data_IF_072731626619
#
_entry.id   IF_072731626619
#
_cell.length_a   1.000
_cell.length_b   1.000
_cell.length_c   1.000
_cell.angle_alpha   90.00
_cell.angle_beta   90.00
_cell.angle_gamma   90.00
#
_symmetry.space_group_name_H-M   'P 1'
#
loop_
_entity.id
_entity.type
_entity.pdbx_description
1 polymer ?
#
# COMPACT_ATOMS: atom_id res chain seq x y z
N UNK A 1 -10.08 -61.08 4.78
CA UNK A 1 -8.96 -61.08 3.35
C UNK A 1 -9.89 -61.71 2.84
N UNK A 2 -10.51 -61.06 1.19
CA UNK A 2 -10.28 -59.78 1.16
C UNK A 2 -11.92 -58.75 0.71
N UNK A 3 -11.87 -57.86 1.27
CA UNK A 3 -12.77 -56.74 0.65
C UNK A 3 -11.73 -55.40 0.55
N UNK A 4 -11.37 -55.19 -0.95
CA UNK A 4 -11.36 -53.73 -1.29
C UNK A 4 -11.20 -54.15 -3.13
N UNK A 5 -12.22 -54.45 -3.91
CA UNK A 5 -12.20 -54.03 -5.10
C UNK A 5 -12.33 -52.78 -5.14
N UNK A 6 -11.67 -52.58 -6.25
CA UNK A 6 -11.49 -50.84 -6.42
C UNK A 6 -12.30 -50.13 -7.12
N UNK A 7 -12.32 -49.21 -6.47
CA UNK A 7 -13.19 -48.05 -6.70
C UNK A 7 -12.83 -47.20 -7.97
N UNK A 8 -13.49 -47.61 -9.09
CA UNK A 8 -13.51 -46.89 -10.81
C UNK A 8 -13.16 -45.26 -10.58
N UNK A 9 -11.80 -45.00 -10.47
CA UNK A 9 -11.54 -43.36 -10.63
C UNK A 9 -11.86 -43.41 -11.85
N UNK A 10 -13.56 -42.03 -11.76
CA UNK A 10 -14.06 -41.73 -12.59
C UNK A 10 -13.37 -40.46 -13.15
N UNK A 11 -12.88 -40.83 -14.52
CA UNK A 11 -11.82 -39.35 -15.11
C UNK A 11 -12.37 -38.47 -15.39
N UNK A 12 -11.90 -37.24 -15.33
CA UNK A 12 -12.22 -35.93 -15.95
C UNK A 12 -12.39 -35.85 -17.43
N UNK A 13 -13.53 -35.35 -17.48
CA UNK A 13 -13.75 -35.33 -19.46
C UNK A 13 -13.03 -33.72 -19.62
N UNK A 14 -12.47 -34.41 -21.29
CA UNK A 14 -11.28 -33.72 -21.73
C UNK A 14 -12.50 -32.10 -22.11
N UNK A 15 -14.23 -32.48 -22.26
CA UNK A 15 -14.64 -31.08 -22.51
C UNK A 15 -15.50 -30.60 -21.26
N UNK A 16 -15.27 -31.06 -20.28
CA UNK A 16 -15.42 -30.26 -19.52
C UNK A 16 -14.08 -29.49 -19.00
N UNK A 17 -13.35 -29.81 -18.67
CA UNK A 17 -11.54 -29.34 -18.42
C UNK A 17 -12.03 -27.56 -19.71
N UNK A 18 -12.15 -27.76 -20.61
CA UNK A 18 -12.07 -27.01 -21.36
C UNK A 18 -13.25 -26.04 -21.53
N UNK A 19 -14.25 -26.02 -20.88
CA UNK A 19 -15.24 -25.07 -20.75
C UNK A 19 -14.72 -24.60 -19.22
N UNK A 20 -14.04 -25.18 -17.95
CA UNK A 20 -13.77 -24.56 -16.98
C UNK A 20 -12.66 -23.61 -17.87
N UNK A 21 -11.79 -23.60 -18.39
CA UNK A 21 -10.57 -22.77 -19.22
C UNK A 21 -11.35 -21.56 -19.72
N UNK A 22 -12.25 -21.84 -20.13
CA UNK A 22 -12.73 -20.29 -21.20
C UNK A 22 -13.46 -19.99 -20.12
N UNK A 23 -13.96 -20.10 -18.95
CA UNK A 23 -14.41 -19.60 -18.01
C UNK A 23 -13.84 -18.87 -17.11
N UNK A 24 -12.44 -19.51 -16.96
CA UNK A 24 -11.33 -18.42 -15.98
C UNK A 24 -10.95 -17.52 -16.50
N UNK A 25 -10.40 -18.02 -18.09
CA UNK A 25 -10.14 -16.82 -19.08
C UNK A 25 -11.06 -15.68 -19.31
N UNK A 26 -12.34 -15.74 -19.09
CA UNK A 26 -13.17 -14.44 -19.26
C UNK A 26 -12.75 -13.57 -17.49
N UNK A 27 -12.98 -14.69 -16.43
CA UNK A 27 -12.93 -13.83 -15.47
C UNK A 27 -11.54 -13.33 -14.99
N UNK A 28 -10.50 -13.80 -15.29
CA UNK A 28 -9.57 -12.96 -14.94
C UNK A 28 -8.79 -12.17 -16.35
N UNK A 29 -9.44 -11.85 -16.93
CA UNK A 29 -9.21 -10.33 -17.79
C UNK A 29 -9.44 -9.50 -17.05
N UNK A 30 -11.11 -9.46 -16.30
CA UNK A 30 -11.59 -8.44 -15.47
C UNK A 30 -10.83 -8.32 -14.43
N UNK A 31 -10.87 -9.49 -13.49
CA UNK A 31 -10.38 -9.53 -12.46
C UNK A 31 -8.57 -8.99 -12.27
N UNK A 32 -8.02 -9.38 -13.27
CA UNK A 32 -6.57 -8.69 -12.89
C UNK A 32 -6.18 -7.26 -13.05
N UNK A 33 -7.04 -6.54 -13.51
CA UNK A 33 -6.76 -5.44 -13.53
C UNK A 33 -7.40 -4.39 -12.30
N UNK A 34 -8.60 -5.24 -11.96
CA UNK A 34 -8.97 -4.17 -10.78
C UNK A 34 -8.44 -4.51 -9.79
N UNK A 35 -7.54 -6.14 -9.38
CA UNK A 35 -7.39 -5.95 -8.40
C UNK A 35 -5.95 -5.70 -8.22
N UNK A 36 -5.15 -5.27 -9.26
CA UNK A 36 -3.61 -4.42 -9.29
C UNK A 36 -3.91 -2.92 -8.64
N UNK A 37 -5.23 -2.19 -9.37
CA UNK A 37 -5.66 -1.29 -8.79
C UNK A 37 -6.61 -1.04 -7.42
N UNK A 38 -6.79 -2.17 -7.08
CA UNK A 38 -7.03 -2.37 -5.58
C UNK A 38 -5.87 -2.45 -4.73
N UNK A 39 -5.09 -3.06 -5.08
CA UNK A 39 -3.45 -2.91 -4.65
C UNK A 39 -3.13 -1.63 -4.33
N UNK A 40 -3.16 -0.88 -5.23
CA UNK A 40 -2.29 0.54 -5.61
C UNK A 40 -2.73 1.42 -4.65
N UNK A 41 -4.45 1.16 -4.46
CA UNK A 41 -5.20 2.46 -3.57
C UNK A 41 -5.38 1.78 -2.10
N UNK A 42 -4.86 0.78 -2.06
CA UNK A 42 -4.45 0.39 -0.29
C UNK A 42 -3.31 0.46 0.39
N UNK A 43 -2.24 0.58 -0.90
CA UNK A 43 -0.97 1.33 -0.57
C UNK A 43 -0.69 3.21 -0.05
N UNK A 44 -1.43 3.61 -0.96
CA UNK A 44 -1.87 5.05 -0.75
C UNK A 44 -2.52 5.23 0.68
N UNK A 45 -3.79 4.38 0.38
CA UNK A 45 -4.44 4.47 1.99
C UNK A 45 -3.21 4.71 3.14
N UNK A 46 -2.75 3.26 3.06
CA UNK A 46 -1.59 3.32 4.14
C UNK A 46 -0.52 3.90 4.38
N UNK A 47 0.26 4.51 3.16
CA UNK A 47 1.34 5.63 3.52
C UNK A 47 0.46 7.19 3.65
N UNK A 48 -1.06 7.29 3.63
CA UNK A 48 -1.57 8.89 4.02
C UNK A 48 -1.40 8.42 5.23
N UNK A 49 -2.25 7.90 5.93
CA UNK A 49 -2.17 6.85 7.04
C UNK A 49 -1.06 7.20 7.84
N UNK A 50 0.04 6.81 7.25
CA UNK A 50 1.34 6.34 8.13
C UNK A 50 1.92 7.71 8.17
N UNK A 51 2.01 8.61 7.14
CA UNK A 51 2.33 9.89 7.16
C UNK A 51 1.55 10.82 8.22
N UNK A 52 0.27 10.74 8.82
CA UNK A 52 -0.72 11.35 9.61
C UNK A 52 0.08 10.60 11.00
N UNK A 53 0.08 9.59 11.19
CA UNK A 53 0.75 9.08 12.27
C UNK A 53 2.36 9.58 12.32
N UNK A 54 3.08 9.78 11.24
CA UNK A 54 4.77 10.45 11.38
C UNK A 54 4.46 12.10 12.08
N UNK A 55 3.27 12.48 11.49
CA UNK A 55 2.89 14.21 11.80
C UNK A 55 2.54 14.24 13.23
N UNK A 56 1.61 13.11 13.91
CA UNK A 56 1.08 13.66 15.12
C UNK A 56 2.71 12.71 15.90
N UNK A 57 3.64 11.92 15.70
CA UNK A 57 4.40 11.82 16.58
C UNK A 57 5.73 12.38 16.25
N UNK A 58 5.83 13.50 15.47
CA UNK A 58 6.58 14.75 15.88
C UNK A 58 5.62 15.58 16.28
N UNK A 59 4.84 16.04 15.99
CA UNK A 59 4.17 16.89 16.71
C UNK A 59 4.34 16.77 18.45
N UNK A 60 3.96 15.54 19.00
CA UNK A 60 4.53 15.02 20.48
C UNK A 60 5.69 15.36 20.52
N UNK A 61 6.67 14.88 19.62
CA UNK A 61 8.30 15.12 20.02
C UNK A 61 8.61 16.61 20.16
N UNK A 62 7.97 17.50 19.29
CA UNK A 62 8.28 18.80 19.72
C UNK A 62 7.98 19.38 20.82
N UNK A 63 6.78 18.84 21.72
CA UNK A 63 6.20 18.98 22.73
C UNK A 63 7.20 18.59 24.34
N UNK A 64 7.66 17.46 23.41
CA UNK A 64 8.64 16.84 24.52
C UNK A 64 9.69 17.56 24.79
N UNK A 65 10.20 17.56 23.26
CA UNK A 65 11.41 18.08 23.10
C UNK A 65 11.54 19.27 22.19
N UNK A 66 11.56 20.38 21.99
CA UNK A 66 11.56 21.98 21.75
C UNK A 66 12.64 21.68 20.68
N UNK A 67 13.62 21.18 20.92
CA UNK A 67 15.12 20.94 19.66
C UNK A 67 14.65 19.86 18.43
N UNK A 68 13.80 19.03 18.44
CA UNK A 68 13.61 18.07 17.63
C UNK A 68 12.53 18.40 16.29
N UNK A 69 13.24 18.88 15.34
CA UNK A 69 12.51 19.86 14.40
C UNK A 69 12.17 18.92 12.90
N UNK A 70 12.68 17.51 13.07
CA UNK A 70 12.34 16.66 12.05
C UNK A 70 12.41 15.39 12.53
N UNK A 71 11.25 14.81 11.48
CA UNK A 71 11.67 13.26 11.63
C UNK A 71 11.67 12.19 10.28
N UNK A 72 11.96 11.21 10.34
CA UNK A 72 12.02 10.38 8.77
C UNK A 72 10.71 9.67 8.92
N UNK A 73 9.58 9.77 8.79
CA UNK A 73 9.00 8.61 8.41
C UNK A 73 9.08 7.41 7.55
N UNK A 74 9.17 6.34 8.49
CA UNK A 74 9.19 5.09 7.73
C UNK A 74 7.90 4.68 7.24
N UNK A 75 7.53 4.56 5.95
CA UNK A 75 6.36 3.74 5.43
C UNK A 75 6.59 2.14 5.40
N UNK A 76 6.03 1.46 6.09
CA UNK A 76 6.22 0.06 6.13
C UNK A 76 5.48 -0.34 4.38
N UNK A 77 6.52 -1.04 3.89
CA UNK A 77 6.42 -1.73 2.64
C UNK A 77 7.26 -0.88 1.54
N UNK A 78 7.48 0.59 2.22
CA UNK A 78 8.41 1.19 1.10
C UNK A 78 10.17 1.48 1.16
N UNK A 79 10.35 1.24 0.10
CA UNK A 79 12.09 1.64 -0.29
C UNK A 79 12.87 2.38 0.55
N UNK A 80 12.12 3.88 1.06
CA UNK A 80 12.15 5.27 0.96
C UNK A 80 11.81 5.23 2.61
N UNK A 81 12.60 5.95 3.03
CA UNK A 81 11.40 7.13 4.12
C UNK A 81 11.41 8.57 3.87
N UNK A 82 10.56 9.36 4.58
CA UNK A 82 10.15 10.51 4.01
C UNK A 82 10.34 11.49 4.96
N UNK A 83 11.24 12.33 5.25
CA UNK A 83 11.24 13.33 6.29
C UNK A 83 10.39 14.53 5.91
N UNK A 84 9.88 14.62 7.48
CA UNK A 84 8.93 15.27 7.45
C UNK A 84 9.67 16.41 8.86
N UNK A 85 9.46 17.34 8.21
CA UNK A 85 9.98 18.86 9.19
C UNK A 85 8.89 19.82 9.53
N UNK A 86 9.06 20.33 10.72
CA UNK A 86 8.24 21.50 11.36
C UNK A 86 8.54 23.03 11.07
N UNK A 87 8.06 23.55 10.87
CA UNK A 87 8.34 24.83 10.46
C UNK A 87 7.92 25.84 11.53
N UNK A 88 8.61 26.69 12.32
CA UNK A 88 8.35 26.95 13.47
C UNK A 88 7.79 28.68 13.74
N UNK A 89 7.85 29.25 12.12
CA UNK A 89 7.33 30.74 11.77
C UNK A 89 5.95 30.38 11.38
N UNK A 90 5.25 29.38 10.92
CA UNK A 90 3.86 29.07 10.45
C UNK A 90 2.79 27.72 11.50
N UNK A 91 3.88 26.83 12.17
CA UNK A 91 3.63 26.22 12.88
C UNK A 91 3.13 24.52 12.24
N UNK A 92 3.27 24.60 10.76
CA UNK A 92 3.40 23.65 9.52
C UNK A 92 4.24 22.88 9.37
N UNK A 93 3.53 21.50 9.00
CA UNK A 93 4.68 20.44 8.97
C UNK A 93 4.51 20.59 6.73
N UNK A 94 6.04 20.00 6.68
CA UNK A 94 6.33 20.26 5.91
C UNK A 94 7.24 18.92 5.36
N UNK A 95 7.42 18.79 3.94
CA UNK A 95 8.44 16.88 3.59
C UNK A 95 9.86 18.10 3.07
N UNK A 96 11.10 18.34 3.86
CA UNK A 96 11.79 18.85 3.34
C UNK A 96 12.70 18.49 1.52
N UNK A 97 11.75 17.49 1.32
CA UNK A 97 12.30 16.95 -0.24
C UNK A 97 11.04 17.86 -1.04
N UNK A 98 10.18 18.83 -0.70
CA UNK A 98 8.81 18.90 -1.63
C UNK A 98 8.02 18.19 -2.12
N UNK A 99 8.16 16.95 -1.83
CA UNK A 99 7.71 15.85 -2.53
C UNK A 99 8.66 14.65 -2.11
N UNK A 100 8.01 13.81 -1.35
CA UNK A 100 7.94 12.47 -0.83
C UNK A 100 7.69 11.56 -2.16
N UNK A 101 8.48 10.89 -2.66
CA UNK A 101 8.37 9.60 -4.28
C UNK A 101 8.95 8.42 -3.41
N UNK A 102 8.21 7.21 -2.78
CA UNK A 102 8.65 5.94 -2.34
C UNK A 102 8.03 5.22 -3.40
N UNK A 103 8.74 3.51 -3.35
CA UNK A 103 7.97 2.92 -3.97
C UNK A 103 7.25 1.62 -3.22
N UNK A 104 6.17 0.96 -3.13
CA UNK A 104 5.71 0.00 -2.37
C UNK A 104 5.10 -1.06 -3.82
N UNK A 105 5.52 -2.13 -3.23
CA UNK A 105 5.10 -3.46 -4.23
C UNK A 105 5.20 -2.96 -5.86
N UNK A 106 6.18 -2.01 -6.21
CA UNK A 106 6.53 -2.00 -7.42
C UNK A 106 5.46 -0.24 -8.12
N UNK A 107 4.69 -0.07 -7.13
CA UNK A 107 3.80 1.21 -7.37
C UNK A 107 4.88 2.22 -6.44
N UNK A 108 5.16 3.41 -7.97
CA UNK A 108 5.38 4.86 -7.22
C UNK A 108 4.49 5.35 -6.65
N UNK A 109 4.77 5.68 -5.74
CA UNK A 109 3.95 7.02 -4.83
C UNK A 109 4.53 8.34 -4.34
N UNK A 110 4.12 9.20 -4.39
CA UNK A 110 4.06 10.83 -4.03
C UNK A 110 3.33 11.03 -3.30
N UNK A 111 3.75 11.41 -1.64
CA UNK A 111 3.02 11.73 -0.91
C UNK A 111 3.82 13.44 -0.94
N UNK A 112 2.47 14.59 -0.70
CA UNK A 112 2.91 15.53 -0.41
C UNK A 112 2.17 16.59 1.18
N UNK A 113 2.30 17.19 1.27
CA UNK A 113 1.73 18.11 2.21
C UNK A 113 1.40 19.31 2.20
N UNK A 114 -0.13 19.67 1.73
CA UNK A 114 -0.12 21.13 1.53
C UNK A 114 0.19 22.52 3.13
N UNK A 115 0.01 23.53 2.45
CA UNK A 115 -0.47 24.36 3.46
C UNK A 115 -0.85 24.82 4.36
N UNK A 116 -1.98 23.30 4.56
CA UNK A 116 -3.35 23.47 5.47
C UNK A 116 -2.81 21.91 6.49
N UNK A 117 -1.35 21.61 6.66
CA UNK A 117 -1.32 20.46 7.16
C UNK A 117 -1.77 19.26 6.37
N UNK A 118 -2.50 19.17 5.35
CA UNK A 118 -3.08 18.24 4.56
C UNK A 118 -2.42 17.09 4.39
N UNK A 119 -2.19 15.43 4.29
CA UNK A 119 -1.39 14.83 3.79
C UNK A 119 -2.33 14.57 2.19
N UNK A 120 -1.65 14.27 1.66
CA UNK A 120 -1.55 14.13 0.37
C UNK A 120 -1.31 12.93 -0.53
N UNK A 121 -1.46 11.82 -0.74
CA UNK A 121 -0.67 11.13 -1.82
C UNK A 121 -1.17 10.13 -3.11
N UNK A 122 -0.59 9.92 -3.90
CA UNK A 122 -0.86 9.53 -5.38
C UNK A 122 -0.08 8.69 -6.26
#
# INVERSE_FOLDING_TARGET
MYIWEGLIMRGFTLIELLVIIAIIAILSAIAIPQYTKYKKRSAIASATDTMRICINKLATYYTENSSVKSLNCNIPGANASCPIALSENSGLFYISTSNCTFTIEGYSITCSIDSSNRVSCE
#
